data_IF_536022288387
#
_entry.id   IF_536022288387
#
_cell.length_a   1.000
_cell.length_b   1.000
_cell.length_c   1.000
_cell.angle_alpha   90.00
_cell.angle_beta   90.00
_cell.angle_gamma   90.00
#
_symmetry.space_group_name_H-M   'P 1'
#
loop_
_entity.id
_entity.type
_entity.pdbx_description
1 polymer ?
#
# COMPACT_ATOMS: atom_id res chain seq x y z
N UNK A 1 -33.97 11.26 2.10
CA UNK A 1 -34.15 10.25 0.77
C UNK A 1 -35.49 10.87 0.47
N UNK A 2 -36.53 11.93 1.08
CA UNK A 2 -37.28 12.10 0.07
C UNK A 2 -36.95 12.29 -0.98
N UNK A 3 -36.16 13.48 -1.19
CA UNK A 3 -35.53 14.02 -2.43
C UNK A 3 -35.15 12.91 -3.26
N UNK A 4 -34.55 11.84 -3.31
CA UNK A 4 -33.88 10.79 -3.72
C UNK A 4 -35.09 10.06 -4.82
N UNK A 5 -35.94 9.82 -3.91
CA UNK A 5 -37.84 9.14 -4.22
C UNK A 5 -38.37 9.99 -5.30
N UNK A 6 -38.16 11.59 -5.19
CA UNK A 6 -38.36 12.45 -6.34
C UNK A 6 -38.11 12.75 -7.09
N UNK A 7 -36.54 12.35 -6.88
CA UNK A 7 -35.70 12.48 -8.41
C UNK A 7 -35.66 10.80 -9.11
N UNK A 8 -35.92 9.85 -8.52
CA UNK A 8 -36.00 8.32 -8.85
C UNK A 8 -37.61 8.32 -10.08
N UNK A 9 -38.67 9.02 -8.90
CA UNK A 9 -39.55 9.28 -9.80
C UNK A 9 -39.88 9.62 -10.98
N UNK A 10 -39.26 11.11 -11.38
CA UNK A 10 -39.32 12.14 -12.37
C UNK A 10 -38.54 11.22 -13.60
N UNK A 11 -37.52 10.87 -12.99
CA UNK A 11 -36.19 10.04 -14.20
C UNK A 11 -37.35 8.66 -14.70
N UNK A 12 -38.48 8.19 -13.85
CA UNK A 12 -38.93 6.94 -14.70
C UNK A 12 -40.03 7.39 -14.87
N UNK A 13 -41.00 8.55 -14.99
CA UNK A 13 -41.94 8.94 -15.29
C UNK A 13 -42.31 10.09 -16.48
N UNK A 14 -41.02 10.51 -16.37
CA UNK A 14 -41.03 11.76 -17.18
C UNK A 14 -40.17 11.74 -17.91
N UNK A 15 -38.95 11.05 -18.13
CA UNK A 15 -38.12 10.63 -19.26
C UNK A 15 -37.83 8.63 -19.22
N UNK A 16 -39.10 8.11 -18.58
CA UNK A 16 -38.61 6.91 -19.55
C UNK A 16 -37.62 5.87 -19.02
N UNK A 17 -36.43 6.34 -18.24
CA UNK A 17 -35.09 5.68 -17.50
C UNK A 17 -35.54 5.05 -16.19
N UNK A 18 -35.27 3.75 -16.32
CA UNK A 18 -35.29 2.95 -15.42
C UNK A 18 -34.23 3.23 -14.58
N UNK A 19 -33.86 3.67 -12.98
CA UNK A 19 -33.61 3.68 -12.06
C UNK A 19 -32.98 2.79 -11.48
N UNK A 20 -32.36 2.51 -10.88
CA UNK A 20 -31.85 1.21 -9.23
C UNK A 20 -31.10 2.18 -8.74
N UNK A 21 -32.02 2.62 -7.34
CA UNK A 21 -31.07 3.23 -6.05
C UNK A 21 -30.35 1.96 -5.24
N UNK A 22 -29.69 2.28 -4.95
CA UNK A 22 -28.10 1.63 -3.83
C UNK A 22 -27.91 2.46 -3.09
N UNK A 23 -27.21 1.93 -2.20
CA UNK A 23 -26.52 2.68 -0.45
C UNK A 23 -25.31 3.20 -1.61
N UNK A 24 -24.96 4.24 -1.18
CA UNK A 24 -23.25 4.60 -1.71
C UNK A 24 -22.19 4.04 -0.70
N UNK A 25 -21.29 3.27 -1.08
CA UNK A 25 -20.03 2.97 -0.57
C UNK A 25 -19.28 4.26 0.49
N UNK A 26 -19.36 4.40 1.73
CA UNK A 26 -18.82 4.89 2.35
C UNK A 26 -17.25 4.91 2.01
N UNK A 27 -16.56 6.07 1.45
CA UNK A 27 -14.48 5.50 1.17
C UNK A 27 -14.43 5.84 2.58
N UNK A 28 -14.00 4.60 3.46
CA UNK A 28 -13.40 4.38 4.27
C UNK A 28 -12.03 4.56 3.79
N UNK A 29 -11.03 4.65 4.56
CA UNK A 29 -9.77 4.77 4.77
C UNK A 29 -8.92 3.67 5.45
N UNK A 30 -7.91 2.78 5.05
CA UNK A 30 -7.28 2.25 5.99
C UNK A 30 -6.28 3.09 6.32
N UNK A 31 -5.72 2.09 7.57
CA UNK A 31 -4.18 3.36 7.73
C UNK A 31 -3.24 2.03 8.79
N UNK A 32 -2.16 2.24 9.20
CA UNK A 32 -1.24 1.09 9.68
C UNK A 32 -1.03 1.98 10.87
N UNK A 33 -0.76 1.75 12.11
CA UNK A 33 -1.06 2.09 13.34
C UNK A 33 0.03 1.68 13.81
N UNK A 34 1.19 0.81 13.66
CA UNK A 34 2.14 0.02 14.14
C UNK A 34 3.45 -0.49 13.25
N UNK A 35 4.33 -0.41 13.30
CA UNK A 35 5.40 -1.14 13.05
C UNK A 35 5.22 -2.63 12.79
N UNK A 36 5.18 -3.19 11.59
CA UNK A 36 5.21 -4.48 11.10
C UNK A 36 6.29 -4.80 10.13
N UNK A 37 6.75 -6.17 9.98
CA UNK A 37 7.45 -6.48 8.86
C UNK A 37 6.66 -7.68 8.24
N UNK A 38 7.11 -7.88 7.35
CA UNK A 38 6.84 -9.36 6.25
C UNK A 38 8.31 -9.97 5.16
N UNK A 39 8.05 -11.23 5.29
CA UNK A 39 8.80 -11.72 4.61
C UNK A 39 8.11 -12.64 3.20
N UNK A 40 8.54 -12.02 1.83
CA UNK A 40 7.77 -13.18 1.31
C UNK A 40 9.03 -13.79 0.19
N UNK A 41 9.02 -15.46 0.45
CA UNK A 41 9.63 -16.12 -0.35
C UNK A 41 8.85 -16.83 -1.56
N UNK A 42 9.62 -16.44 -3.07
CA UNK A 42 8.79 -16.61 -4.52
C UNK A 42 9.65 -18.08 -4.46
N UNK A 43 9.06 -19.17 -4.44
CA UNK A 43 10.01 -20.55 -5.18
C UNK A 43 9.01 -21.10 -6.18
N UNK A 44 9.08 -21.15 -7.21
CA UNK A 44 8.77 -22.04 -8.25
C UNK A 44 9.72 -22.74 -9.23
N UNK A 45 9.14 -24.15 -9.07
CA UNK A 45 10.22 -25.14 -10.38
C UNK A 45 9.39 -25.69 -10.70
N UNK A 46 9.20 -25.85 -12.25
CA UNK A 46 8.27 -26.87 -12.68
C UNK A 46 9.31 -27.07 -13.74
N UNK A 47 10.11 -27.89 -14.19
CA UNK A 47 10.95 -28.42 -15.14
C UNK A 47 12.20 -27.21 -15.55
N UNK A 48 13.07 -27.57 -15.55
CA UNK A 48 13.82 -26.26 -15.97
C UNK A 48 14.69 -25.27 -14.89
N UNK A 49 14.89 -24.31 -15.69
CA UNK A 49 15.37 -22.88 -14.52
C UNK A 49 14.49 -22.35 -13.70
N UNK A 50 14.21 -22.63 -11.86
CA UNK A 50 13.62 -22.32 -11.42
C UNK A 50 13.22 -20.61 -10.70
N UNK A 51 12.43 -20.19 -10.87
CA UNK A 51 12.14 -18.92 -10.22
C UNK A 51 12.52 -18.93 -8.53
N UNK A 52 13.27 -17.99 -8.31
CA UNK A 52 13.72 -17.73 -6.63
C UNK A 52 13.98 -16.29 -6.34
N UNK A 53 12.68 -15.72 -5.72
CA UNK A 53 13.44 -14.24 -5.03
C UNK A 53 13.06 -14.50 -3.51
N UNK A 54 13.33 -13.55 -2.75
CA UNK A 54 12.88 -13.48 -1.21
C UNK A 54 13.23 -12.21 -0.99
N UNK A 55 12.22 -11.05 -0.80
CA UNK A 55 11.82 -9.74 0.27
C UNK A 55 11.57 -9.68 1.25
N UNK A 56 12.11 -8.87 1.85
CA UNK A 56 11.41 -8.75 3.14
C UNK A 56 11.27 -6.90 3.11
N UNK A 57 10.16 -6.73 3.75
CA UNK A 57 9.35 -5.30 4.13
C UNK A 57 9.10 -5.03 5.47
N UNK A 58 9.82 -3.95 5.49
CA UNK A 58 9.44 -3.53 6.86
C UNK A 58 8.44 -2.24 6.43
N UNK A 59 7.08 -2.00 7.15
CA UNK A 59 6.17 -1.22 6.90
C UNK A 59 6.07 -0.32 8.45
N UNK A 60 5.88 1.26 8.59
CA UNK A 60 5.30 1.43 9.34
C UNK A 60 4.56 3.04 8.93
N UNK A 61 3.86 3.69 10.16
CA UNK A 61 3.12 4.87 9.73
C UNK A 61 3.95 6.17 9.57
N UNK A 62 3.92 7.13 8.80
CA UNK A 62 4.21 8.47 8.49
C UNK A 62 3.32 9.44 9.97
N UNK A 63 3.99 9.66 10.85
CA UNK A 63 3.43 10.68 12.14
C UNK A 63 4.21 12.22 11.68
N UNK A 64 3.45 12.90 11.41
CA UNK A 64 3.86 14.15 11.12
C UNK A 64 4.34 15.36 12.30
N UNK A 65 5.71 15.82 11.63
CA UNK A 65 6.00 16.45 12.93
C UNK A 65 7.21 15.43 13.66
N UNK A 66 7.52 14.65 13.82
CA UNK A 66 8.04 13.55 13.68
C UNK A 66 9.42 12.55 12.87
N UNK A 67 10.70 13.03 13.18
CA UNK A 67 11.50 12.98 12.35
C UNK A 67 11.47 11.57 11.99
N UNK A 68 12.39 11.04 10.63
CA UNK A 68 12.61 9.21 10.72
C UNK A 68 13.62 8.77 11.39
N UNK A 69 13.20 7.93 12.19
CA UNK A 69 13.86 7.03 12.85
C UNK A 69 14.65 5.74 12.27
N UNK A 70 16.00 5.47 11.92
CA UNK A 70 16.14 4.05 11.51
C UNK A 70 16.52 3.04 12.62
N UNK A 71 15.98 2.83 13.90
CA UNK A 71 16.23 2.69 14.87
C UNK A 71 14.55 1.87 15.06
N UNK A 72 14.37 0.42 15.01
CA UNK A 72 12.98 -0.10 14.83
C UNK A 72 12.99 -0.97 16.20
N UNK A 73 11.86 -1.64 16.55
CA UNK A 73 11.68 -2.80 18.10
C UNK A 73 11.23 -3.49 17.13
N UNK A 74 11.40 -3.99 17.06
CA UNK A 74 10.62 -6.07 15.53
C UNK A 74 11.08 -7.16 16.89
N UNK A 75 9.80 -7.78 17.42
CA UNK A 75 10.13 -9.10 17.83
C UNK A 75 10.44 -8.63 19.78
N UNK A 76 10.31 -7.59 19.93
CA UNK A 76 11.42 -6.89 21.20
C UNK A 76 12.84 -7.08 21.13
N UNK A 77 13.57 -6.82 19.73
CA UNK A 77 14.93 -6.88 18.84
C UNK A 77 14.61 -5.29 18.39
N UNK A 78 15.98 -4.45 18.94
CA UNK A 78 16.42 -3.07 18.29
C UNK A 78 16.86 -3.90 17.24
N UNK A 79 16.23 -3.25 15.81
CA UNK A 79 17.10 -3.33 14.74
C UNK A 79 17.11 -1.79 14.49
N UNK A 80 18.70 -1.56 13.88
CA UNK A 80 19.28 -0.78 13.60
C UNK A 80 18.93 -0.59 11.69
N UNK A 81 18.22 0.05 10.93
CA UNK A 81 18.29 0.10 9.65
C UNK A 81 19.26 0.95 8.61
N UNK A 82 20.34 0.49 7.73
CA UNK A 82 21.48 1.55 7.54
C UNK A 82 20.54 2.01 6.13
N UNK A 83 20.18 3.33 5.79
CA UNK A 83 19.62 4.05 4.81
C UNK A 83 20.96 3.96 3.81
N UNK A 84 20.33 3.63 2.55
CA UNK A 84 21.10 4.02 1.36
C UNK A 84 20.45 5.09 0.64
N UNK A 85 19.61 4.54 0.14
CA UNK A 85 18.62 5.98 -0.88
C UNK A 85 17.23 5.72 -0.40
N UNK A 86 16.16 6.89 -0.59
CA UNK A 86 15.35 7.37 -0.09
C UNK A 86 14.84 7.83 -1.70
N UNK A 87 12.87 7.08 -1.60
CA UNK A 87 12.56 7.52 -2.54
C UNK A 87 10.87 8.02 -2.59
N UNK A 88 10.81 9.03 -2.83
CA UNK A 88 8.81 9.19 -2.27
C UNK A 88 8.11 9.48 -3.87
N UNK A 89 7.28 9.11 -3.28
CA UNK A 89 6.01 9.08 -4.57
C UNK A 89 4.99 9.29 -4.08
N UNK A 90 4.03 10.11 -4.83
CA UNK A 90 3.13 10.71 -4.81
C UNK A 90 2.05 10.11 -5.25
N UNK A 91 1.31 9.65 -4.36
CA UNK A 91 -0.17 8.55 -5.05
C UNK A 91 -0.87 9.68 -5.51
N UNK A 92 -1.82 8.61 -6.95
CA UNK A 92 -2.93 9.54 -7.30
C UNK A 92 -4.16 9.99 -6.43
N UNK A 93 -4.30 9.89 -5.40
CA UNK A 93 -5.64 10.08 -4.60
C UNK A 93 -4.99 11.24 -3.66
N UNK A 94 -3.57 11.54 -3.96
CA UNK A 94 -3.30 12.64 -2.75
C UNK A 94 -2.65 11.92 -1.52
N UNK A 95 -2.06 10.61 -1.64
CA UNK A 95 -1.40 9.71 -0.55
C UNK A 95 0.71 10.08 -0.99
N UNK A 96 1.19 9.68 0.10
CA UNK A 96 2.64 10.26 -0.03
C UNK A 96 3.19 8.77 0.44
N UNK A 97 4.22 7.81 -0.56
CA UNK A 97 5.00 6.58 0.25
C UNK A 97 6.24 7.21 -0.24
N UNK A 98 6.68 6.71 1.16
CA UNK A 98 8.48 6.87 0.73
C UNK A 98 9.07 5.52 1.20
N UNK A 99 9.51 5.60 0.18
CA UNK A 99 10.45 3.89 0.12
C UNK A 99 11.86 4.31 0.58
N UNK A 100 12.43 3.28 1.53
CA UNK A 100 13.96 3.52 1.86
C UNK A 100 14.57 1.90 1.55
N UNK A 101 15.68 2.15 0.74
CA UNK A 101 16.36 0.81 0.54
C UNK A 101 17.34 1.02 1.10
N UNK A 102 17.51 -0.29 2.16
CA UNK A 102 18.39 -0.42 3.54
C UNK A 102 19.28 -1.95 3.44
N UNK A 103 19.16 -2.59 1.68
CA UNK A 103 19.21 -3.62 1.42
C UNK A 103 21.36 -3.75 1.29
N UNK A 104 21.84 -4.12 2.11
CA UNK A 104 23.23 -4.90 2.48
C UNK A 104 23.64 -5.52 2.06
N UNK A 105 25.06 -5.32 1.08
CA UNK A 105 26.23 -6.38 0.67
C UNK A 105 25.24 -6.84 -0.85
N UNK A 106 24.36 -6.43 -1.52
CA UNK A 106 23.62 -6.89 -2.72
C UNK A 106 22.96 -8.01 -2.73
N UNK A 107 21.84 -8.17 -1.22
CA UNK A 107 21.59 -9.46 -1.84
C UNK A 107 20.20 -9.02 -2.64
N UNK A 108 19.51 -7.96 -2.26
CA UNK A 108 19.08 -7.66 -4.12
C UNK A 108 19.44 -6.96 -5.11
N UNK A 109 19.51 -7.42 -6.39
CA UNK A 109 20.26 -6.65 -7.53
C UNK A 109 19.52 -5.28 -7.47
N UNK A 110 20.23 -4.16 -8.05
CA UNK A 110 19.29 -2.68 -8.15
C UNK A 110 18.23 -3.02 -9.33
N UNK A 111 18.29 -4.32 -10.30
CA UNK A 111 17.30 -4.21 -11.71
C UNK A 111 15.84 -4.47 -11.15
N UNK A 112 15.67 -5.03 -9.89
CA UNK A 112 14.47 -5.65 -9.58
C UNK A 112 13.97 -4.53 -8.35
N UNK A 113 14.93 -3.64 -8.29
CA UNK A 113 13.92 -2.35 -7.31
C UNK A 113 12.88 -1.23 -7.72
N UNK A 114 12.62 -1.56 -9.20
CA UNK A 114 11.71 -0.83 -10.06
C UNK A 114 10.39 -1.99 -9.56
N UNK A 115 10.71 -3.20 -9.68
CA UNK A 115 9.74 -4.47 -9.97
C UNK A 115 9.01 -4.61 -8.45
N UNK A 116 9.73 -3.99 -7.25
CA UNK A 116 8.91 -3.78 -5.93
C UNK A 116 8.66 -2.91 -5.30
N UNK A 117 8.68 -1.61 -6.71
CA UNK A 117 8.08 -0.53 -6.05
C UNK A 117 6.54 -0.27 -7.31
N UNK A 118 6.79 -1.40 -8.42
CA UNK A 118 5.76 -1.13 -8.74
C UNK A 118 4.75 -1.88 -7.99
N UNK A 119 5.21 -3.36 -7.18
CA UNK A 119 4.13 -4.30 -6.49
C UNK A 119 3.65 -3.48 -4.84
N UNK A 120 4.52 -2.38 -4.62
CA UNK A 120 3.82 -1.87 -3.34
C UNK A 120 2.77 -0.69 -4.08
N UNK A 121 3.50 -0.16 -5.46
CA UNK A 121 2.42 0.73 -5.78
C UNK A 121 0.72 0.50 -6.18
N UNK A 122 1.01 -0.64 -6.80
CA UNK A 122 -0.10 -1.74 -7.44
C UNK A 122 -0.80 -1.96 -6.01
N UNK A 123 -0.18 -2.17 -4.98
CA UNK A 123 -0.82 -2.85 -3.92
C UNK A 123 -1.65 -1.33 -2.36
N UNK A 124 -1.03 -0.73 -3.07
CA UNK A 124 -1.14 1.03 -2.34
C UNK A 124 -2.71 1.17 -2.82
N UNK A 125 -3.11 0.56 -3.74
CA UNK A 125 -4.51 1.40 -4.67
C UNK A 125 -5.79 0.36 -3.97
N UNK A 126 -5.55 -1.23 -3.04
CA UNK A 126 -6.34 -1.90 -2.52
C UNK A 126 -5.95 -1.63 -1.04
N UNK A 127 -6.81 -1.68 -0.18
CA UNK A 127 -6.33 -1.69 1.21
C UNK A 127 -6.62 -3.41 1.77
N UNK A 128 -5.79 -3.65 2.41
CA UNK A 128 -5.67 -5.56 3.10
C UNK A 128 -7.23 -5.59 3.49
N UNK A 129 -7.61 -4.87 4.48
CA UNK A 129 -9.29 -5.23 5.12
C UNK A 129 -10.43 -5.15 4.48
N UNK A 130 -10.51 -3.70 3.98
CA UNK A 130 -11.93 -3.70 3.34
C UNK A 130 -11.89 -3.24 1.34
N UNK A 131 -10.62 -3.47 0.78
CA UNK A 131 -10.25 -2.99 -0.02
C UNK A 131 -10.23 -1.76 -0.65
N UNK A 132 -10.42 -0.70 0.18
CA UNK A 132 -10.43 0.89 0.10
C UNK A 132 -9.00 1.38 0.40
N UNK A 133 -8.53 2.52 -0.54
CA UNK A 133 -7.74 2.70 -0.53
C UNK A 133 -6.66 3.37 1.19
N UNK A 134 -5.80 2.83 1.06
CA UNK A 134 -4.66 3.12 2.34
C UNK A 134 -4.91 5.04 2.78
N UNK A 135 -4.60 4.97 4.03
CA UNK A 135 -4.30 6.63 4.64
C UNK A 135 -3.23 6.84 3.78
N UNK A 136 -2.60 8.62 3.04
CA UNK A 136 -1.68 8.70 2.50
C UNK A 136 -0.60 9.00 3.04
N UNK A 137 0.19 7.99 4.23
CA UNK A 137 0.72 8.28 4.47
C UNK A 137 2.17 7.06 5.40
N UNK A 138 1.91 6.33 4.50
CA UNK A 138 3.38 4.98 4.20
C UNK A 138 4.98 5.17 4.13
N UNK A 139 5.88 4.60 5.48
CA UNK A 139 6.73 4.40 4.78
C UNK A 139 6.96 2.85 4.98
N UNK A 140 7.53 2.74 3.61
CA UNK A 140 8.04 1.17 3.38
C UNK A 140 9.97 1.17 3.48
N UNK A 141 10.41 0.31 4.49
CA UNK A 141 11.65 -0.05 4.19
C UNK A 141 12.12 -1.33 3.87
N UNK A 142 13.19 -1.82 2.80
CA UNK A 142 13.64 -2.83 1.89
C UNK A 142 14.65 -3.29 2.99
N UNK A 143 14.95 -4.00 3.89
CA UNK A 143 16.63 -4.53 4.77
C UNK A 143 17.41 -5.00 4.20
#
# INVERSE_FOLDING_TARGET
LRILKICKWRLENEFGVKVVLFAPKIPYRETITKVATATYRHKKQSGGAGQFGEVSILICPIVEGVPFTNKFKIDGKDVVLNVKTKEEFDLEWGGRLEFYNCVVGGAIDARFMPAILKGLNDKMTEGPLTGHQPEPSHRFLCP
#
